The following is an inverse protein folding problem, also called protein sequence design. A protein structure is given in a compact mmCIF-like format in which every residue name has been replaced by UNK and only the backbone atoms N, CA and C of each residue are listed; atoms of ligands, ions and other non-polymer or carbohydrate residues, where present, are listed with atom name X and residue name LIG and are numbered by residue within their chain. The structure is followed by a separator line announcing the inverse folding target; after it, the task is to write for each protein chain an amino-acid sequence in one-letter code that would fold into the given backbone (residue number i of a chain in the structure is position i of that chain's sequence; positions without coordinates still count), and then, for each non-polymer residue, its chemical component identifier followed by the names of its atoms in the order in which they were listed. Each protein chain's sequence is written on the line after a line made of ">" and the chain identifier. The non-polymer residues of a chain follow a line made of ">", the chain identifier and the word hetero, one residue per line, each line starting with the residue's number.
data_IF_429942645582
#
_entry.id   IF_429942645582
#
_cell.length_a   1.000
_cell.length_b   1.000
_cell.length_c   1.000
_cell.angle_alpha   90.00
_cell.angle_beta   90.00
_cell.angle_gamma   90.00
#
_symmetry.space_group_name_H-M   'P 1'
#
loop_
_entity.id
_entity.type
_entity.pdbx_description
1 polymer ?
#
# COMPACT_ATOMS: atom_id res chain seq x y z
N UNK A 1 -48.65 -57.56 -43.03
CA UNK A 1 -47.65 -56.77 -42.73
C UNK A 1 -47.33 -55.55 -42.26
N UNK A 2 -47.79 -54.77 -41.48
CA UNK A 2 -47.56 -53.68 -41.16
C UNK A 2 -45.95 -52.88 -40.54
N UNK A 3 -45.22 -52.56 -41.50
CA UNK A 3 -43.64 -51.90 -40.95
C UNK A 3 -44.14 -50.46 -39.98
N UNK A 4 -43.62 -50.33 -39.01
CA UNK A 4 -43.51 -49.49 -37.84
C UNK A 4 -42.31 -49.03 -38.18
N UNK A 5 -42.03 -47.68 -38.88
CA UNK A 5 -40.59 -47.23 -38.92
C UNK A 5 -40.83 -46.09 -37.10
N UNK A 6 -39.35 -46.54 -36.71
CA UNK A 6 -39.17 -45.89 -35.54
C UNK A 6 -38.04 -44.69 -35.93
N UNK A 7 -39.01 -43.34 -35.61
CA UNK A 7 -38.05 -42.10 -36.09
C UNK A 7 -37.10 -41.87 -34.55
N UNK A 8 -35.55 -41.95 -35.11
CA UNK A 8 -35.19 -41.83 -33.73
C UNK A 8 -34.79 -40.00 -33.28
N UNK A 9 -35.53 -39.65 -32.19
CA UNK A 9 -35.96 -38.22 -31.51
C UNK A 9 -34.24 -38.07 -31.07
N UNK A 10 -33.64 -37.31 -32.27
CA UNK A 10 -32.08 -36.60 -31.77
C UNK A 10 -32.20 -35.56 -30.35
N UNK A 11 -31.66 -35.91 -29.42
CA UNK A 11 -31.66 -35.34 -28.30
C UNK A 11 -30.25 -33.57 -28.73
N UNK A 12 -30.42 -32.80 -29.67
CA UNK A 12 -29.55 -31.71 -29.46
C UNK A 12 -29.36 -31.08 -27.93
N UNK A 13 -28.15 -31.74 -27.14
CA UNK A 13 -27.49 -30.82 -25.96
C UNK A 13 -27.30 -29.39 -26.70
N UNK A 14 -27.84 -28.72 -26.36
CA UNK A 14 -27.41 -26.92 -25.94
C UNK A 14 -26.23 -27.56 -24.89
N UNK A 15 -24.90 -27.14 -25.44
CA UNK A 15 -23.18 -26.51 -24.98
C UNK A 15 -24.50 -25.38 -24.30
N UNK A 16 -24.66 -25.04 -23.07
CA UNK A 16 -24.45 -23.23 -22.50
C UNK A 16 -22.95 -23.23 -22.71
N UNK A 17 -22.68 -22.24 -24.02
CA UNK A 17 -21.53 -21.86 -23.74
C UNK A 17 -21.33 -20.54 -22.37
N UNK A 18 -19.89 -20.87 -21.49
CA UNK A 18 -20.37 -20.03 -20.34
C UNK A 18 -19.29 -19.08 -21.08
N UNK A 19 -19.82 -17.55 -20.74
CA UNK A 19 -19.27 -16.33 -21.51
C UNK A 19 -17.80 -16.42 -21.23
N UNK A 20 -17.31 -16.26 -22.40
CA UNK A 20 -15.71 -16.37 -21.67
C UNK A 20 -15.47 -14.80 -20.57
N UNK A 21 -14.25 -15.69 -19.95
CA UNK A 21 -14.26 -14.09 -18.62
C UNK A 21 -13.71 -12.67 -19.40
N UNK A 22 -14.26 -11.71 -18.98
CA UNK A 22 -14.45 -10.48 -18.96
C UNK A 22 -13.12 -10.41 -19.03
N UNK A 23 -12.57 -9.96 -20.70
CA UNK A 23 -11.16 -9.58 -20.95
C UNK A 23 -11.34 -8.33 -21.04
N UNK A 24 -10.12 -7.43 -20.64
CA UNK A 24 -10.31 -6.01 -20.63
C UNK A 24 -10.34 -5.32 -18.70
N UNK A 25 -10.52 -4.49 -18.57
CA UNK A 25 -9.93 -3.66 -16.91
C UNK A 25 -8.43 -3.73 -16.97
N UNK A 26 -8.20 -3.04 -15.71
CA UNK A 26 -7.25 -2.70 -15.25
C UNK A 26 -6.74 -4.23 -14.33
N UNK A 27 -5.74 -4.48 -14.64
CA UNK A 27 -4.30 -5.64 -13.65
C UNK A 27 -2.91 -4.38 -13.30
N UNK A 28 -3.27 -4.59 -11.92
CA UNK A 28 -2.07 -3.73 -11.36
C UNK A 28 -1.37 -4.98 -10.37
N UNK A 29 -0.03 -4.76 -10.51
CA UNK A 29 1.39 -5.50 -9.99
C UNK A 29 1.87 -4.53 -8.94
N UNK A 30 1.02 -3.89 -8.27
CA UNK A 30 2.01 -3.21 -7.39
C UNK A 30 0.59 -2.25 -6.20
N UNK A 31 0.99 -2.98 -4.95
CA UNK A 31 0.26 -3.11 -3.76
C UNK A 31 -0.77 -1.32 -3.30
N UNK A 32 0.09 -1.07 -3.60
CA UNK A 32 -0.09 0.83 -3.50
C UNK A 32 -1.38 1.42 -4.51
N UNK A 33 -0.94 0.98 -5.82
CA UNK A 33 -1.89 1.56 -6.85
C UNK A 33 -3.31 0.62 -6.55
N UNK A 34 -3.11 -0.73 -5.94
CA UNK A 34 -4.30 -1.66 -5.98
C UNK A 34 -5.23 -0.67 -4.60
N UNK A 35 -4.58 -0.38 -3.77
CA UNK A 35 -5.65 1.08 -2.76
C UNK A 35 -5.54 1.90 -3.37
N UNK A 36 -5.18 2.48 -4.35
CA UNK A 36 -5.69 3.59 -4.92
C UNK A 36 -6.53 3.15 -5.82
N UNK A 37 -6.71 2.33 -7.23
CA UNK A 37 -7.79 2.08 -7.82
C UNK A 37 -8.65 1.31 -6.99
N UNK A 38 -8.97 0.65 -6.07
CA UNK A 38 -9.87 -0.30 -5.08
C UNK A 38 -10.53 0.88 -4.54
N UNK A 39 -10.15 2.15 -4.38
CA UNK A 39 -10.87 3.12 -3.78
C UNK A 39 -11.50 4.53 -5.15
N UNK A 40 -10.62 4.43 -6.19
CA UNK A 40 -11.37 5.50 -7.31
C UNK A 40 -12.17 5.17 -8.30
N UNK A 41 -11.52 3.47 -8.74
CA UNK A 41 -12.23 2.73 -9.89
C UNK A 41 -12.07 1.12 -9.77
N UNK A 42 -12.63 0.95 -8.65
CA UNK A 42 -13.28 -0.63 -8.10
C UNK A 42 -13.71 -1.34 -9.01
N UNK A 43 -15.07 -0.57 -10.04
CA UNK A 43 -15.69 -1.26 -11.37
C UNK A 43 -14.71 -1.92 -12.40
N UNK A 44 -13.63 -1.28 -12.28
CA UNK A 44 -12.39 -1.64 -13.29
C UNK A 44 -11.25 -2.27 -13.11
N UNK A 45 -10.73 -2.67 -12.01
CA UNK A 45 -10.15 -3.37 -11.04
C UNK A 45 -10.39 -4.55 -11.50
N UNK A 46 -9.60 -5.64 -12.21
CA UNK A 46 -9.70 -6.66 -12.79
C UNK A 46 -9.10 -7.59 -12.14
N UNK A 47 -7.88 -7.02 -11.80
CA UNK A 47 -6.68 -8.04 -11.08
C UNK A 47 -5.64 -7.40 -9.94
N UNK A 48 -5.33 -7.33 -9.08
CA UNK A 48 -4.31 -6.81 -8.11
C UNK A 48 -3.27 -7.38 -7.75
N UNK A 49 -1.95 -6.70 -7.25
CA UNK A 49 -0.90 -7.67 -7.00
C UNK A 49 -1.06 -8.51 -6.01
N UNK A 50 -0.76 -10.01 -5.77
CA UNK A 50 -0.22 -11.12 -4.78
C UNK A 50 -0.10 -10.50 -3.29
N UNK A 51 0.86 -9.26 -3.59
CA UNK A 51 0.87 -8.39 -2.05
C UNK A 51 -0.20 -7.96 -1.21
N UNK A 52 -1.16 -7.66 -2.00
CA UNK A 52 -2.26 -7.04 -1.23
C UNK A 52 -3.02 -8.05 -0.79
N UNK A 53 -2.97 -9.41 -1.02
CA UNK A 53 -3.45 -10.41 0.00
C UNK A 53 -2.95 -10.40 1.42
N UNK A 54 -1.61 -9.99 1.30
CA UNK A 54 -0.53 -9.79 2.48
C UNK A 54 -0.95 -8.88 3.20
N UNK A 55 -0.95 -9.27 4.94
CA UNK A 55 -2.10 -8.04 5.65
C UNK A 55 -0.44 -7.31 6.27
N UNK A 56 0.62 -8.11 6.30
CA UNK A 56 2.16 -7.80 6.32
C UNK A 56 2.53 -6.16 4.87
N UNK A 57 1.92 -6.84 3.91
CA UNK A 57 2.61 -6.27 2.87
C UNK A 57 1.53 -4.72 2.38
N UNK A 58 0.41 -4.99 2.39
CA UNK A 58 -0.78 -4.21 1.96
C UNK A 58 -1.16 -3.45 2.97
N UNK A 59 -1.24 -2.06 2.60
CA UNK A 59 -2.69 -1.13 2.92
C UNK A 59 -3.91 -1.06 2.62
N UNK A 60 -4.30 -2.19 1.57
CA UNK A 60 -5.90 -2.17 1.05
C UNK A 60 -6.07 -3.18 2.24
N UNK A 61 -6.89 -3.11 3.16
CA UNK A 61 -8.31 -3.61 3.83
C UNK A 61 -8.64 -5.27 3.27
N UNK A 62 -8.15 -6.36 3.91
CA UNK A 62 -8.15 -7.70 3.44
C UNK A 62 -9.22 -8.23 2.86
N UNK A 63 -10.75 -7.63 3.80
CA UNK A 63 -11.69 -7.64 2.75
C UNK A 63 -12.40 -7.77 1.82
N UNK A 64 -11.23 -6.14 1.04
CA UNK A 64 -11.58 -6.00 -0.05
C UNK A 64 -10.61 -6.16 -1.19
N UNK A 65 -9.05 -6.24 -0.80
CA UNK A 65 -8.02 -7.36 -1.36
C UNK A 65 -9.00 -8.66 -1.88
N UNK A 66 -9.67 -9.26 -1.32
CA UNK A 66 -10.11 -10.94 -1.20
C UNK A 66 -11.13 -10.57 -2.40
N UNK A 67 -11.81 -9.24 -2.68
CA UNK A 67 -12.72 -9.63 -4.08
C UNK A 67 -12.06 -9.51 -5.24
N UNK A 68 -11.18 -9.20 -5.21
CA UNK A 68 -10.22 -9.24 -6.74
C UNK A 68 -9.24 -10.13 -6.75
N UNK A 69 -9.25 -11.35 -7.74
CA UNK A 69 -8.21 -11.78 -7.91
C UNK A 69 -6.71 -11.64 -8.02
N UNK A 70 -5.93 -12.08 -7.51
CA UNK A 70 -4.36 -11.68 -7.43
C UNK A 70 -3.63 -12.13 -8.52
N UNK A 71 -2.80 -11.55 -8.73
CA UNK A 71 -1.70 -11.59 -10.03
C UNK A 71 -0.15 -11.64 -9.03
N UNK A 72 0.65 -12.66 -9.87
CA UNK A 72 2.40 -12.49 -9.19
C UNK A 72 2.62 -11.87 -9.98
N UNK A 73 2.42 -10.94 -10.97
CA UNK A 73 2.93 -10.26 -11.44
C UNK A 73 3.92 -10.09 -12.74
N UNK A 74 3.75 -11.77 -13.22
CA UNK A 74 4.74 -12.42 -14.13
C UNK A 74 4.02 -11.68 -15.84
N UNK A 75 5.00 -11.67 -16.53
CA UNK A 75 4.32 -11.05 -17.97
C UNK A 75 3.26 -12.13 -18.87
N UNK A 76 3.68 -13.18 -18.40
CA UNK A 76 2.42 -14.13 -19.26
C UNK A 76 0.96 -14.08 -18.46
N UNK A 77 1.06 -14.07 -17.44
CA UNK A 77 -0.40 -13.85 -16.26
C UNK A 77 -1.00 -12.75 -16.78
N UNK A 78 -0.20 -11.50 -16.74
CA UNK A 78 -0.79 -10.42 -16.93
C UNK A 78 -1.28 -10.39 -18.83
N UNK A 79 -0.64 -10.35 -19.43
CA UNK A 79 -0.78 -10.30 -20.79
C UNK A 79 -2.29 -11.27 -21.51
N UNK A 80 -2.12 -12.92 -20.78
CA UNK A 80 -2.80 -13.87 -20.91
C UNK A 80 -4.54 -13.32 -20.51
N UNK A 81 -4.78 -11.94 -19.71
CA UNK A 81 -5.59 -11.12 -18.74
C UNK A 81 -6.57 -10.01 -20.17
N UNK A 82 -5.58 -9.69 -20.98
CA UNK A 82 -5.81 -8.74 -21.86
C UNK A 82 -5.96 -7.60 -21.11
N UNK A 83 -5.66 -6.64 -20.53
CA UNK A 83 -6.17 -5.73 -19.77
C UNK A 83 -5.98 -4.72 -20.97
N UNK A 84 -6.75 -3.68 -20.43
CA UNK A 84 -6.88 -2.18 -20.82
C UNK A 84 -5.51 -1.64 -20.42
N UNK A 85 -5.48 -1.30 -19.08
CA UNK A 85 -4.49 -0.89 -18.53
C UNK A 85 -3.71 -1.79 -17.60
N UNK A 86 -1.90 -1.59 -17.99
CA UNK A 86 -1.47 -2.32 -16.50
C UNK A 86 -1.03 -1.17 -16.13
N UNK A 87 -1.31 -1.41 -14.30
CA UNK A 87 -0.25 -0.38 -13.78
C UNK A 87 0.96 -0.69 -12.83
N UNK A 88 1.75 -0.71 -12.66
CA UNK A 88 3.08 -1.60 -12.51
C UNK A 88 3.74 -0.05 -11.60
N UNK A 89 5.00 -0.65 -11.28
CA UNK A 89 6.52 -0.04 -10.50
C UNK A 89 7.53 -0.01 -11.48
N UNK A 90 8.36 1.20 -11.01
CA UNK A 90 9.94 0.82 -11.51
C UNK A 90 10.84 -0.39 -11.02
N UNK A 91 10.41 -1.24 -10.00
CA UNK A 91 11.04 -2.65 -9.47
C UNK A 91 9.99 -3.27 -10.49
N UNK A 92 9.52 -3.22 -11.52
CA UNK A 92 9.53 -4.59 -11.67
C UNK A 92 10.62 -4.88 -12.35
N UNK A 93 11.07 -6.28 -13.41
CA UNK A 93 12.00 -6.86 -13.96
C UNK A 93 11.68 -5.92 -15.23
N UNK A 94 12.95 -5.58 -15.44
CA UNK A 94 13.09 -5.00 -17.00
C UNK A 94 12.44 -6.04 -18.31
N UNK A 95 12.61 -7.53 -18.16
CA UNK A 95 12.17 -7.85 -18.83
C UNK A 95 10.68 -7.72 -19.07
N UNK A 96 10.34 -8.08 -17.76
CA UNK A 96 8.40 -7.94 -17.39
C UNK A 96 8.04 -6.96 -18.36
N UNK A 97 8.37 -5.68 -17.68
CA UNK A 97 8.02 -4.32 -18.88
C UNK A 97 8.41 -4.00 -20.46
N UNK A 98 9.36 -5.08 -20.99
CA UNK A 98 9.52 -5.32 -21.81
C UNK A 98 8.49 -6.54 -22.59
N UNK A 99 8.39 -6.85 -22.11
CA UNK A 99 7.17 -8.28 -22.73
C UNK A 99 6.00 -7.84 -22.64
N UNK A 100 5.48 -6.86 -21.71
CA UNK A 100 4.14 -5.75 -21.97
C UNK A 100 3.77 -4.44 -22.85
N UNK A 101 5.67 -3.85 -23.38
CA UNK A 101 5.76 -3.16 -24.61
C UNK A 101 5.57 -3.87 -25.76
N UNK A 102 6.16 -5.66 -25.76
CA UNK A 102 6.01 -6.36 -27.04
C UNK A 102 4.50 -6.75 -27.28
N UNK A 103 4.01 -6.82 -26.08
CA UNK A 103 2.33 -7.28 -26.26
C UNK A 103 1.61 -6.03 -26.56
N UNK A 104 1.79 -5.03 -26.41
CA UNK A 104 0.99 -3.70 -26.98
C UNK A 104 0.04 -3.51 -25.80
N UNK A 105 0.53 -3.56 -24.63
CA UNK A 105 -0.19 -3.13 -23.37
C UNK A 105 -0.02 -1.62 -23.29
N UNK A 106 -1.20 -0.99 -22.31
CA UNK A 106 -0.94 0.44 -22.17
C UNK A 106 -0.15 0.31 -20.35
N UNK A 107 0.48 0.87 -20.21
CA UNK A 107 1.68 0.43 -19.29
C UNK A 107 1.69 1.98 -18.53
N UNK A 108 0.96 1.97 -17.55
CA UNK A 108 1.19 3.08 -16.18
C UNK A 108 2.66 2.64 -15.05
N UNK A 109 3.87 2.98 -15.34
CA UNK A 109 4.92 2.91 -14.39
C UNK A 109 4.68 3.71 -13.30
N UNK A 110 4.80 3.55 -11.96
CA UNK A 110 4.71 4.35 -10.96
C UNK A 110 6.21 4.49 -10.22
N UNK A 111 6.94 5.61 -9.61
CA UNK A 111 7.88 5.49 -8.54
C UNK A 111 7.31 5.20 -7.09
N UNK A 112 8.75 5.45 -6.70
CA UNK A 112 8.42 5.16 -4.68
C UNK A 112 8.12 6.62 -4.70
N UNK A 113 6.81 6.77 -4.36
CA UNK A 113 6.77 8.58 -3.44
C UNK A 113 7.42 8.41 -2.32
N UNK A 114 8.47 9.34 -2.26
CA UNK A 114 8.85 10.01 -1.21
C UNK A 114 8.32 11.23 -0.12
N UNK A 115 7.13 11.67 -0.97
CA UNK A 115 6.78 12.73 0.52
C UNK A 115 4.79 12.44 -0.05
N UNK A 116 3.89 13.38 0.37
CA UNK A 116 2.21 13.56 0.44
C UNK A 116 2.22 14.13 -0.86
N UNK A 117 3.03 15.24 -1.49
CA UNK A 117 2.28 15.64 -2.76
C UNK A 117 2.92 14.68 -4.12
N UNK A 118 4.06 14.05 -3.96
CA UNK A 118 4.25 12.64 -4.96
C UNK A 118 3.37 12.02 -4.97
N UNK A 119 2.85 11.28 -3.54
CA UNK A 119 1.43 10.08 -3.30
C UNK A 119 0.36 11.33 -4.20
N UNK A 120 0.04 12.24 -3.69
CA UNK A 120 -1.16 13.20 -4.77
C UNK A 120 -1.16 13.21 -5.84
N UNK A 121 0.22 13.64 -6.87
CA UNK A 121 0.81 13.55 -8.05
C UNK A 121 0.42 11.47 -8.87
N UNK A 122 0.43 10.53 -7.62
CA UNK A 122 0.55 9.55 -8.56
C UNK A 122 -1.23 9.29 -8.34
N UNK A 123 -1.63 9.81 -7.68
CA UNK A 123 -3.52 9.47 -7.55
C UNK A 123 -4.34 9.91 -8.63
N UNK A 124 -3.40 11.40 -8.97
CA UNK A 124 -3.94 12.06 -10.38
C UNK A 124 -3.59 11.29 -11.52
N UNK A 125 -2.35 10.63 -11.76
CA UNK A 125 -2.14 10.11 -13.13
C UNK A 125 -2.72 8.58 -13.29
N UNK A 126 -2.70 7.86 -11.76
CA UNK A 126 -3.65 6.43 -11.99
C UNK A 126 -4.95 7.08 -12.18
N UNK A 127 -5.10 8.06 -11.61
CA UNK A 127 -7.15 8.28 -12.20
C UNK A 127 -7.35 8.60 -13.27
N UNK A 128 -6.33 9.70 -13.73
CA UNK A 128 -6.22 9.82 -15.33
C UNK A 128 -6.36 8.63 -16.75
N UNK A 129 -5.21 7.66 -16.06
CA UNK A 129 -4.92 6.75 -16.99
C UNK A 129 -6.14 5.71 -16.58
N UNK A 130 -6.81 5.78 -15.54
CA UNK A 130 -8.40 4.77 -15.32
C UNK A 130 -9.29 6.00 -15.41
N UNK A 131 -9.32 6.93 -16.54
CA UNK A 131 -10.74 7.28 -16.69
C UNK A 131 -11.39 8.08 -15.53
N UNK A 132 -11.33 8.37 -14.71
CA UNK A 132 -11.84 8.93 -13.24
C UNK A 132 -11.42 9.73 -12.63
N UNK A 133 -10.99 10.90 -13.59
CA UNK A 133 -9.56 12.33 -12.75
C UNK A 133 -10.30 12.66 -11.90
N UNK A 134 -11.94 12.94 -12.05
CA UNK A 134 -13.12 13.60 -10.49
C UNK A 134 -12.51 12.63 -9.71
N UNK A 135 -12.33 11.07 -9.47
CA UNK A 135 -12.69 10.62 -8.20
C UNK A 135 -11.32 10.68 -7.34
N UNK A 136 -9.79 10.75 -8.44
CA UNK A 136 -8.79 11.03 -7.79
C UNK A 136 -8.60 12.62 -7.44
N UNK A 137 -8.84 13.70 -7.97
CA UNK A 137 -9.54 15.13 -7.40
C UNK A 137 -10.13 14.99 -6.11
N UNK A 138 -11.03 14.13 -5.81
CA UNK A 138 -11.82 14.19 -4.65
C UNK A 138 -10.70 13.28 -3.59
N UNK A 139 -10.27 12.54 -4.10
CA UNK A 139 -9.16 11.61 -2.67
C UNK A 139 -8.00 12.60 -2.35
N UNK A 140 -7.76 13.42 -3.61
CA UNK A 140 -6.64 14.26 -3.40
C UNK A 140 -6.87 15.31 -1.98
N UNK A 141 -8.09 15.84 -2.20
CA UNK A 141 -8.45 17.06 -1.65
C UNK A 141 -9.06 15.97 -0.01
N UNK A 142 -9.45 14.64 -0.13
CA UNK A 142 -9.30 14.50 1.33
C UNK A 142 -7.92 13.96 1.91
N UNK A 143 -7.04 13.66 1.05
CA UNK A 143 -5.55 14.11 1.64
C UNK A 143 -5.23 15.47 2.35
N UNK A 144 -5.43 15.89 1.81
CA UNK A 144 -5.06 17.54 1.83
C UNK A 144 -5.89 17.96 2.90
N UNK A 145 -7.18 17.21 3.36
CA UNK A 145 -7.39 18.54 4.52
C UNK A 145 -8.06 17.01 5.61
N UNK A 146 -7.24 15.91 5.30
CA UNK A 146 -6.94 15.31 6.56
C UNK A 146 -6.87 15.49 8.20
N UNK A 147 -6.05 16.47 8.08
CA UNK A 147 -5.55 17.25 9.21
C UNK A 147 -5.11 18.37 8.91
N UNK A 148 -5.48 19.76 10.05
CA UNK A 148 -5.03 20.74 9.85
C UNK A 148 -3.22 21.19 9.91
N UNK A 149 -2.99 21.82 9.56
CA UNK A 149 -1.02 22.05 10.18
C UNK A 149 -0.92 22.18 11.42
N UNK A 150 0.25 21.45 11.82
CA UNK A 150 0.52 21.11 13.49
C UNK A 150 0.96 22.42 13.47
N UNK A 151 0.73 23.04 14.62
CA UNK A 151 1.63 24.21 15.66
C UNK A 151 2.45 23.99 16.67
N UNK A 152 3.16 24.62 17.10
CA UNK A 152 3.66 24.25 18.35
C UNK A 152 5.06 23.46 18.38
N UNK A 153 5.04 22.55 19.83
CA UNK A 153 6.37 21.61 20.53
C UNK A 153 6.37 20.68 19.03
N UNK A 154 7.32 19.67 18.55
CA UNK A 154 7.25 18.82 17.21
C UNK A 154 7.87 17.29 18.21
N UNK A 155 7.40 16.54 19.10
CA UNK A 155 7.80 15.51 19.60
C UNK A 155 8.66 14.44 18.90
N UNK A 156 10.28 14.17 19.42
CA UNK A 156 10.88 13.53 18.54
C UNK A 156 10.39 11.95 18.85
N UNK A 157 10.27 11.16 17.70
CA UNK A 157 9.43 9.75 17.51
C UNK A 157 10.39 9.10 16.77
N UNK A 158 10.70 7.77 17.06
CA UNK A 158 11.25 6.88 16.18
C UNK A 158 10.57 5.75 15.69
N UNK A 159 10.29 5.74 14.81
CA UNK A 159 9.46 4.66 14.01
C UNK A 159 10.34 3.10 13.02
N UNK A 160 9.98 2.13 13.81
CA UNK A 160 10.08 1.01 13.35
C UNK A 160 9.35 0.55 12.36
N UNK A 161 9.52 -0.12 11.19
CA UNK A 161 8.57 -0.73 9.85
C UNK A 161 8.80 -1.56 9.80
N UNK A 162 9.66 -2.78 10.65
CA UNK A 162 9.82 -4.14 10.77
C UNK A 162 10.77 -4.45 11.42
N UNK A 163 10.79 -5.11 12.47
CA UNK A 163 12.34 -5.61 13.56
C UNK A 163 12.81 -4.52 13.88
N UNK A 164 14.23 -4.20 13.93
CA UNK A 164 15.06 -2.90 13.93
C UNK A 164 15.13 -2.02 12.82
N UNK A 165 14.73 -2.50 11.88
CA UNK A 165 14.90 -1.53 10.53
C UNK A 165 13.97 0.19 10.81
N UNK A 166 14.80 0.86 11.29
CA UNK A 166 13.86 2.10 11.75
C UNK A 166 13.64 3.16 10.44
N UNK A 167 12.93 3.93 10.46
CA UNK A 167 12.68 4.90 8.95
C UNK A 167 13.44 5.89 9.18
N UNK A 168 13.79 5.87 8.42
CA UNK A 168 14.95 7.40 8.13
C UNK A 168 14.29 8.31 7.58
N UNK A 169 14.71 9.39 7.28
CA UNK A 169 14.51 10.89 6.25
C UNK A 169 14.60 10.22 5.03
N UNK A 170 14.03 11.39 4.65
CA UNK A 170 13.45 11.72 2.87
C UNK A 170 12.57 10.78 1.82
N UNK A 171 11.79 9.94 3.04
CA UNK A 171 10.80 8.99 2.92
C UNK A 171 8.94 9.24 2.90
N UNK A 172 8.13 9.07 2.66
CA UNK A 172 6.55 9.23 2.92
C UNK A 172 6.37 9.35 4.49
N UNK A 173 7.25 8.35 4.72
CA UNK A 173 6.68 8.17 6.36
C UNK A 173 7.22 9.64 7.16
N UNK A 174 8.51 9.79 6.88
CA UNK A 174 9.03 10.96 7.47
C UNK A 174 8.31 12.10 7.35
N UNK A 175 7.99 12.88 5.87
CA UNK A 175 6.98 13.40 5.63
C UNK A 175 5.15 13.60 6.61
N UNK A 176 5.09 12.61 6.65
CA UNK A 176 3.91 11.98 7.72
C UNK A 176 3.89 12.70 8.75
N UNK A 177 5.25 12.31 9.12
CA UNK A 177 5.45 12.43 10.77
C UNK A 177 5.72 14.16 10.65
N UNK A 178 6.12 14.94 9.64
CA UNK A 178 6.10 15.83 9.74
C UNK A 178 5.18 17.12 9.43
N UNK A 179 4.23 16.16 8.85
CA UNK A 179 2.67 17.14 8.68
C UNK A 179 2.13 16.60 9.99
N UNK A 180 2.08 15.84 10.62
CA UNK A 180 1.22 15.55 12.25
C UNK A 180 1.74 16.07 13.00
N UNK A 181 3.33 16.86 12.42
CA UNK A 181 3.33 17.93 14.23
C UNK A 181 4.89 17.18 14.80
N UNK A 182 5.09 15.84 14.51
CA UNK A 182 5.86 15.10 15.07
C UNK A 182 7.09 15.10 14.39
N UNK A 183 9.06 14.97 15.07
CA UNK A 183 9.99 14.98 14.44
C UNK A 183 10.13 13.30 14.53
N UNK A 184 10.81 13.13 12.77
CA UNK A 184 11.29 11.63 13.39
C UNK A 184 13.26 12.00 13.81
N UNK A 185 13.24 11.25 14.65
CA UNK A 185 14.50 11.08 15.63
C UNK A 185 15.56 10.49 15.08
N UNK A 186 15.49 9.47 14.08
CA UNK A 186 16.52 8.72 12.70
C UNK A 186 17.71 9.45 12.92
N UNK A 187 17.61 10.83 12.45
CA UNK A 187 18.63 11.56 12.27
C UNK A 187 19.62 11.80 13.86
N UNK A 188 18.61 11.91 15.34
CA UNK A 188 19.73 11.93 16.32
C UNK A 188 20.45 10.51 16.12
N UNK A 189 20.32 9.88 15.66
CA UNK A 189 20.95 8.14 16.18
C UNK A 189 22.03 8.08 14.37
N UNK A 190 22.12 9.10 13.62
CA UNK A 190 23.21 8.82 12.81
C UNK A 190 22.83 8.33 11.20
N UNK A 191 21.00 8.17 11.56
CA UNK A 191 20.45 7.36 10.14
C UNK A 191 19.66 8.92 9.54
N UNK A 192 20.45 8.96 8.27
CA UNK A 192 20.13 9.94 7.41
C UNK A 192 18.98 9.15 6.22
N UNK A 193 19.06 7.93 6.37
CA UNK A 193 17.83 7.00 5.34
C UNK A 193 17.60 5.87 6.18
N UNK A 194 16.51 5.07 5.61
CA UNK A 194 15.84 3.69 6.33
C UNK A 194 17.42 2.82 6.72
N UNK A 195 17.22 2.52 8.11
CA UNK A 195 18.64 1.18 8.12
C UNK A 195 18.10 0.72 9.82
N UNK A 196 19.01 0.07 9.55
CA UNK A 196 18.99 -1.13 10.73
C UNK A 196 19.45 -0.02 12.29
N UNK A 197 18.88 0.23 13.07
CA UNK A 197 19.10 0.92 14.87
C UNK A 197 18.93 -0.04 15.84
N UNK A 198 20.55 -0.51 16.45
CA UNK A 198 20.87 -1.39 17.30
C UNK A 198 20.27 -0.81 18.76
N UNK A 199 19.28 -2.02 19.59
CA UNK A 199 18.87 -1.10 20.72
C UNK A 199 19.61 -0.48 21.83
N UNK A 200 20.86 -1.19 21.80
CA UNK A 200 21.81 -0.29 22.84
C UNK A 200 21.74 1.31 22.19
N UNK A 201 22.16 1.39 20.87
CA UNK A 201 21.98 2.65 20.28
C UNK A 201 20.86 3.57 21.25
N UNK A 202 19.82 3.04 21.03
CA UNK A 202 18.59 3.87 21.56
C UNK A 202 18.36 3.47 23.01
N UNK A 203 18.95 3.08 23.70
CA UNK A 203 19.04 2.63 25.75
C UNK A 203 19.79 3.25 26.07
N UNK A 204 20.60 4.25 25.03
CA UNK A 204 22.35 5.56 25.61
C UNK A 204 21.35 6.24 25.16
N UNK A 205 20.28 6.88 24.17
CA UNK A 205 20.01 8.07 24.29
C UNK A 205 18.37 8.10 24.14
N UNK A 206 17.35 7.70 24.77
CA UNK A 206 15.84 7.26 24.68
C UNK A 206 15.02 8.04 23.88
N UNK A 207 14.50 8.20 22.78
CA UNK A 207 13.33 8.85 22.09
C UNK A 207 12.27 9.15 23.11
N UNK A 208 11.23 10.53 22.69
CA UNK A 208 10.04 10.34 23.47
C UNK A 208 9.21 9.35 23.39
N UNK A 209 9.09 8.82 21.77
CA UNK A 209 8.10 7.87 21.67
C UNK A 209 8.84 6.88 21.06
N UNK A 210 8.52 5.45 20.54
CA UNK A 210 8.86 4.66 19.19
C UNK A 210 7.14 4.08 19.16
N UNK A 211 7.29 4.74 18.03
CA UNK A 211 5.96 4.08 16.74
C UNK A 211 6.36 2.55 15.81
N UNK A 212 5.72 1.70 16.60
CA UNK A 212 5.80 0.10 15.59
C UNK A 212 4.34 -0.60 15.47
N UNK A 213 4.36 -1.64 14.63
CA UNK A 213 3.17 -2.66 14.61
C UNK A 213 3.18 -2.87 16.19
N UNK A 214 4.07 -2.86 16.87
CA UNK A 214 3.85 -3.32 18.44
C UNK A 214 4.11 -4.81 18.20
N UNK A 215 4.31 -5.86 17.32
CA UNK A 215 4.60 -7.29 17.31
C UNK A 215 5.18 -7.90 17.22
N UNK A 216 6.08 -8.74 17.48
CA UNK A 216 7.03 -9.71 17.39
C UNK A 216 7.92 -9.72 18.36
N UNK A 217 9.17 -10.39 18.54
CA UNK A 217 9.96 -10.72 19.51
C UNK A 217 11.17 -9.65 19.45
N UNK A 218 11.12 -8.75 18.66
CA UNK A 218 11.98 -7.50 18.63
C UNK A 218 11.13 -6.22 19.22
N UNK A 219 10.39 -6.37 19.25
CA UNK A 219 9.55 -5.53 19.56
C UNK A 219 9.63 -5.50 20.99
N UNK A 220 9.21 -7.04 21.58
CA UNK A 220 9.25 -7.16 23.05
C UNK A 220 10.22 -7.17 23.63
N UNK A 221 11.48 -7.58 22.92
CA UNK A 221 13.04 -6.90 23.40
C UNK A 221 13.28 -6.01 23.87
N UNK A 222 12.99 -4.77 22.40
CA UNK A 222 13.00 -3.61 23.24
C UNK A 222 12.37 -3.11 23.87
N UNK A 223 10.69 -3.16 24.52
CA UNK A 223 9.95 -2.67 25.64
C UNK A 223 10.94 -3.30 26.57
N UNK A 224 11.47 -4.45 27.11
CA UNK A 224 11.67 -5.15 27.47
C UNK A 224 13.35 -4.19 28.22
N UNK A 225 14.85 -3.77 27.52
CA UNK A 225 15.61 -3.14 27.93
C UNK A 225 15.25 -1.58 27.95
N UNK A 226 14.40 -0.96 27.24
CA UNK A 226 14.08 0.60 27.21
C UNK A 226 13.63 0.58 28.92
N UNK A 227 12.55 -0.51 29.17
CA UNK A 227 11.56 -0.13 30.48
C UNK A 227 13.03 -0.73 32.37
N UNK A 228 14.28 -1.47 31.26
CA UNK A 228 15.26 -1.83 32.39
C UNK A 228 16.11 -0.76 32.73
N UNK A 229 16.37 0.60 31.56
CA UNK A 229 17.11 1.42 31.88
C UNK A 229 16.65 2.76 32.15
N UNK A 230 15.26 2.47 32.99
CA UNK A 230 14.68 3.37 33.49
C UNK A 230 14.14 4.90 32.18
N UNK A 231 14.30 4.21 30.73
CA UNK A 231 13.42 5.19 29.81
C UNK A 231 12.32 5.61 29.84
N UNK A 232 12.03 6.93 29.87
CA UNK A 232 10.65 7.86 29.80
C UNK A 232 9.83 6.98 28.09
N UNK A 233 10.48 6.44 27.60
CA UNK A 233 9.97 6.08 26.75
C UNK A 233 9.04 5.46 26.17
N UNK A 234 7.71 6.33 25.41
CA UNK A 234 6.77 5.23 25.28
C UNK A 234 6.40 4.84 23.74
N UNK A 235 5.87 3.69 24.07
CA UNK A 235 5.93 2.82 22.66
C UNK A 235 4.15 2.43 22.67
N UNK A 236 4.15 3.37 21.22
CA UNK A 236 3.01 3.68 20.73
C UNK A 236 2.64 2.44 19.08
N UNK A 237 1.21 1.73 19.02
CA UNK A 237 1.33 1.16 18.06
C UNK A 237 1.16 1.95 16.72
N UNK A 238 1.49 1.79 16.12
CA UNK A 238 1.30 2.07 14.52
C UNK A 238 1.25 1.08 13.56
N UNK A 239 0.21 0.51 12.84
CA UNK A 239 -0.32 -0.62 12.11
C UNK A 239 0.53 -0.80 10.47
N UNK A 240 0.87 -1.69 9.95
CA UNK A 240 1.74 -2.36 8.91
C UNK A 240 0.63 -1.10 7.92
N UNK A 241 -0.52 -1.60 7.82
CA UNK A 241 -1.17 -0.94 7.09
C UNK A 241 -1.10 0.64 7.00
N UNK A 242 -1.06 1.40 7.59
CA UNK A 242 -0.30 2.82 7.65
C UNK A 242 0.72 2.95 7.61
N UNK A 243 1.95 1.96 6.96
CA UNK A 243 3.24 1.98 6.90
C UNK A 243 3.60 1.80 5.12
N UNK A 244 2.37 1.11 4.57
CA UNK A 244 3.01 0.64 3.63
C UNK A 244 3.07 1.16 1.96
N UNK A 245 2.11 1.88 2.56
CA UNK A 245 1.55 2.87 0.92
C UNK A 245 0.67 4.15 1.30
N UNK A 246 0.96 5.04 0.33
CA UNK A 246 0.24 6.81 -0.23
C UNK A 246 -0.86 6.44 -0.24
N UNK A 247 -1.59 7.68 -1.04
CA UNK A 247 -2.65 7.44 -1.43
C UNK A 247 -3.62 7.81 -0.29
N UNK A 248 -4.95 6.59 -0.29
CA UNK A 248 -5.97 6.35 1.11
C UNK A 248 -5.40 6.04 2.04
N UNK A 249 -4.81 5.43 2.25
CA UNK A 249 -3.82 5.36 3.43
C UNK A 249 -3.25 6.42 4.72
N UNK A 250 -2.51 7.53 3.65
CA UNK A 250 -2.30 8.74 4.31
C UNK A 250 -3.22 9.44 5.52
N UNK A 251 -4.85 9.42 4.98
CA UNK A 251 -5.66 9.83 5.62
C UNK A 251 -6.16 9.33 6.77
N UNK A 252 -5.73 7.67 7.39
CA UNK A 252 -6.06 6.99 8.63
C UNK A 252 -4.75 7.16 9.35
N UNK A 253 -3.74 7.66 7.95
CA UNK A 253 -2.02 6.94 8.92
C UNK A 253 -1.82 8.71 9.52
N UNK A 254 -2.52 9.78 8.98
CA UNK A 254 -1.94 11.15 9.71
C UNK A 254 -2.98 11.65 10.92
N UNK A 255 -4.25 10.80 10.75
CA UNK A 255 -5.29 11.04 11.88
C UNK A 255 -4.69 10.35 13.22
N UNK A 256 -4.19 9.05 12.68
CA UNK A 256 -3.19 8.46 13.91
C UNK A 256 -1.89 9.36 14.70
N UNK A 257 -0.91 9.43 13.73
CA UNK A 257 0.09 10.08 14.07
C UNK A 257 -0.44 11.80 14.78
N UNK A 258 -1.43 12.20 14.57
CA UNK A 258 -2.04 13.38 14.98
C UNK A 258 -2.51 12.93 16.57
N UNK A 259 -3.31 12.03 16.37
CA UNK A 259 -3.67 11.70 18.31
C UNK A 259 -2.31 10.81 19.25
N UNK A 260 -1.11 10.76 17.89
CA UNK A 260 -0.21 10.03 18.86
C UNK A 260 0.60 11.40 19.58
N UNK A 261 0.31 12.22 18.40
CA UNK A 261 1.32 14.01 19.22
C UNK A 261 0.65 14.19 19.99
N UNK A 262 -0.33 14.24 20.30
CA UNK A 262 -1.53 15.19 21.47
C UNK A 262 -1.51 14.41 22.84
N UNK A 263 -1.54 13.25 22.56
CA UNK A 263 -1.26 12.48 23.59
C UNK A 263 0.74 12.84 24.42
N UNK A 264 1.33 12.83 23.29
CA UNK A 264 2.50 13.54 23.65
C UNK A 264 2.89 14.97 24.12
N UNK A 265 2.05 15.42 24.12
CA UNK A 265 2.04 16.86 24.52
C UNK A 265 1.43 17.42 25.17
N UNK A 266 0.03 16.43 25.91
CA UNK A 266 -0.97 16.80 27.31
C UNK A 266 -0.05 16.35 28.16
#
# INVERSE_FOLDING_TARGET
>A
VVFRSCLPLALMTLAACAAPPRQGGIVSTNPCADAILATIAPGRLAAISHYSHDPGATSLPLAVARRYPAVAGTAEEVIARHPDLVVTDIFAPAATREAYARAGLTVLTLDAPATISASEAQVIAIAKAAGVPARGAALVRAIETAVPPAHGARPPVLLFIAGDLANGGGTLLDDLLARAGLRNAATDYGLAFTGTLPIETIAAHPPRAILSDGDGRTADLRRRILARSGAATVEVAFPHALMNCGGPAIVPALRRLTAIRTALTS
#
